data_IF_832266944135
#
_entry.id   IF_832266944135
#
_cell.length_a   1.000
_cell.length_b   1.000
_cell.length_c   1.000
_cell.angle_alpha   90.00
_cell.angle_beta   90.00
_cell.angle_gamma   90.00
#
_symmetry.space_group_name_H-M   'P 1'
#
loop_
_entity.id
_entity.type
_entity.pdbx_description
1 polymer ?
#
# COMPACT_ATOMS: atom_id res chain seq x y z
N UNK A 1 -12.71 -4.44 49.47
CA UNK A 1 -13.41 -3.88 48.21
C UNK A 1 -13.17 -2.77 47.47
N UNK A 2 -12.55 -1.92 48.83
CA UNK A 2 -12.14 -0.12 48.47
C UNK A 2 -10.87 0.22 47.34
N UNK A 3 -9.98 -0.86 47.67
CA UNK A 3 -9.12 -0.91 46.26
C UNK A 3 -9.16 -1.20 45.29
N UNK A 4 -10.18 -1.92 44.62
CA UNK A 4 -10.57 -1.84 43.30
C UNK A 4 -11.17 -0.76 42.17
N UNK A 5 -12.12 -0.24 43.38
CA UNK A 5 -12.97 0.98 43.55
C UNK A 5 -12.17 2.20 42.85
N UNK A 6 -11.14 2.48 43.10
CA UNK A 6 -9.87 3.52 43.22
C UNK A 6 -8.78 3.16 41.98
N UNK A 7 -8.94 2.17 41.94
CA UNK A 7 -7.87 1.74 40.76
C UNK A 7 -9.04 2.10 39.15
N UNK A 8 -9.98 1.47 39.28
CA UNK A 8 -10.66 1.97 38.01
C UNK A 8 -10.77 3.92 37.74
N UNK A 9 -11.57 4.27 38.97
CA UNK A 9 -11.60 5.52 39.00
C UNK A 9 -10.16 6.29 38.08
N UNK A 10 -8.93 6.22 38.65
CA UNK A 10 -8.41 6.37 37.97
C UNK A 10 -7.85 6.61 36.56
N UNK A 11 -7.85 5.31 36.09
CA UNK A 11 -7.80 4.38 34.83
C UNK A 11 -9.09 5.49 34.12
N UNK A 12 -10.06 5.52 34.80
CA UNK A 12 -11.17 6.55 33.96
C UNK A 12 -10.81 7.72 33.71
N UNK A 13 -10.01 8.26 34.76
CA UNK A 13 -9.61 10.18 34.40
C UNK A 13 -8.61 9.90 33.52
N UNK A 14 -7.53 8.72 33.87
CA UNK A 14 -6.72 8.80 32.79
C UNK A 14 -7.17 8.86 31.18
N UNK A 15 -8.15 8.10 30.83
CA UNK A 15 -8.96 8.09 29.63
C UNK A 15 -9.47 9.29 29.00
N UNK A 16 -10.13 9.68 30.14
CA UNK A 16 -10.71 10.82 30.20
C UNK A 16 -10.07 12.41 29.53
N UNK A 17 -9.18 12.48 30.56
CA UNK A 17 -8.21 13.41 30.28
C UNK A 17 -7.32 13.23 28.63
N UNK A 18 -7.03 12.05 28.45
CA UNK A 18 -6.08 11.84 27.14
C UNK A 18 -7.45 11.87 25.80
N UNK A 19 -8.72 11.65 26.19
CA UNK A 19 -9.79 11.59 25.38
C UNK A 19 -9.97 13.35 25.35
N UNK A 20 -9.78 14.05 26.47
CA UNK A 20 -9.96 15.67 26.21
C UNK A 20 -8.84 16.07 25.58
N UNK A 21 -7.57 15.95 25.62
CA UNK A 21 -6.38 16.21 24.96
C UNK A 21 -5.97 16.36 23.51
N UNK A 22 -6.67 14.88 23.39
CA UNK A 22 -7.03 14.57 21.03
C UNK A 22 -8.19 15.14 21.03
N UNK A 23 -9.30 15.77 21.92
CA UNK A 23 -10.25 17.07 21.14
C UNK A 23 -9.94 18.62 21.04
N UNK A 24 -9.11 18.56 22.03
CA UNK A 24 -8.51 19.70 22.19
C UNK A 24 -6.79 20.25 21.18
N UNK A 25 -6.23 18.79 20.84
CA UNK A 25 -5.42 19.15 19.50
C UNK A 25 -6.34 18.80 18.47
N UNK A 26 -7.02 18.57 18.15
CA UNK A 26 -7.60 18.34 17.13
C UNK A 26 -8.58 19.50 16.99
N UNK A 27 -9.06 20.33 17.85
CA UNK A 27 -9.71 21.64 17.75
C UNK A 27 -8.86 22.56 17.54
N UNK A 28 -7.82 23.02 17.99
CA UNK A 28 -6.47 23.27 18.10
C UNK A 28 -5.79 23.35 16.61
N UNK A 29 -5.83 22.10 16.10
CA UNK A 29 -5.31 22.42 14.59
C UNK A 29 -6.58 22.50 13.46
N UNK A 30 -7.62 22.68 13.74
CA UNK A 30 -8.99 23.14 13.18
C UNK A 30 -8.98 24.69 13.44
N UNK A 31 -8.43 26.02 14.35
CA UNK A 31 -8.73 26.68 14.99
C UNK A 31 -7.38 26.97 14.10
N UNK A 32 -5.94 26.87 14.33
CA UNK A 32 -5.15 27.36 13.43
C UNK A 32 -5.29 27.24 12.08
N UNK A 33 -5.84 26.37 11.31
CA UNK A 33 -6.51 25.96 9.74
C UNK A 33 -7.13 27.44 10.36
N UNK A 34 -8.26 28.23 10.68
CA UNK A 34 -9.02 29.00 10.79
C UNK A 34 -8.67 30.46 11.27
N UNK A 35 -7.61 30.55 12.15
CA UNK A 35 -7.04 31.84 12.63
C UNK A 35 -5.94 32.40 11.91
N UNK A 36 -5.40 31.32 11.06
CA UNK A 36 -4.38 31.62 10.37
C UNK A 36 -4.55 32.36 9.00
N UNK A 37 -5.66 33.62 9.11
CA UNK A 37 -5.64 34.97 8.36
C UNK A 37 -5.97 34.34 7.36
N UNK A 38 -7.02 33.11 6.39
CA UNK A 38 -6.45 32.73 5.13
C UNK A 38 -7.74 33.58 4.33
N UNK A 39 -7.47 35.05 4.38
CA UNK A 39 -8.28 35.84 3.91
C UNK A 39 -8.46 36.21 2.72
N UNK A 40 -7.25 35.25 2.10
CA UNK A 40 -7.45 35.11 0.53
C UNK A 40 -7.94 33.51 0.01
N UNK A 41 -8.81 33.50 -0.29
CA UNK A 41 -9.42 32.15 -1.22
C UNK A 41 -8.71 31.87 -1.95
N UNK A 42 -7.08 32.55 -2.96
CA UNK A 42 -6.14 32.03 -3.55
C UNK A 42 -5.29 30.94 -2.69
N UNK A 43 -5.17 31.46 -1.56
CA UNK A 43 -4.19 30.94 -0.54
C UNK A 43 -4.60 29.53 0.21
N UNK A 44 -6.10 29.52 0.18
CA UNK A 44 -6.63 28.31 0.37
C UNK A 44 -6.32 27.49 -0.64
N UNK A 45 -7.15 27.78 -2.05
CA UNK A 45 -6.91 27.23 -3.25
C UNK A 45 -5.69 26.37 -3.65
N UNK A 46 -4.42 27.19 -3.16
CA UNK A 46 -3.02 26.56 -3.39
C UNK A 46 -2.70 25.67 -2.13
N UNK A 47 -3.11 26.07 -1.04
CA UNK A 47 -2.98 24.71 0.64
C UNK A 47 -3.25 23.54 0.21
N UNK A 48 -4.78 23.59 -0.42
CA UNK A 48 -5.38 22.47 -0.65
C UNK A 48 -4.93 21.81 -1.85
N UNK A 49 -4.59 22.43 -2.92
CA UNK A 49 -3.73 21.61 -4.14
C UNK A 49 -1.97 21.04 -3.87
N UNK A 50 -1.42 21.81 -2.54
CA UNK A 50 -0.52 21.17 -2.74
C UNK A 50 -0.99 19.88 -1.63
N UNK A 51 -1.49 20.20 -0.83
CA UNK A 51 -1.93 18.77 0.12
C UNK A 51 -2.34 17.61 -0.74
N UNK A 52 -3.34 18.00 -1.70
CA UNK A 52 -3.93 17.02 -2.95
C UNK A 52 -2.66 16.29 -3.44
N UNK A 53 -2.00 16.87 -4.01
CA UNK A 53 -0.53 16.60 -4.84
C UNK A 53 0.52 15.68 -3.75
N UNK A 54 0.72 16.11 -2.79
CA UNK A 54 1.36 15.54 -1.33
C UNK A 54 0.64 14.10 -0.95
N UNK A 55 -1.15 14.28 -1.07
CA UNK A 55 -1.72 12.56 -0.08
C UNK A 55 -1.52 11.93 -2.07
N UNK A 56 -1.61 12.68 -3.25
CA UNK A 56 -2.03 11.18 -4.57
C UNK A 56 -0.61 10.88 -4.71
N UNK A 57 0.49 12.06 -4.76
CA UNK A 57 1.77 11.28 -4.91
C UNK A 57 2.89 10.35 -4.04
N UNK A 58 2.06 11.01 -2.77
CA UNK A 58 3.63 10.25 -1.46
C UNK A 58 2.55 9.48 -0.96
N UNK A 59 1.32 9.53 -0.65
CA UNK A 59 0.58 8.45 0.49
C UNK A 59 0.06 7.44 -0.51
N UNK A 60 -0.74 7.57 -1.42
CA UNK A 60 -1.26 6.64 -2.45
C UNK A 60 -0.37 5.65 -3.00
N UNK A 61 1.06 6.07 -3.19
CA UNK A 61 1.96 5.42 -4.00
C UNK A 61 2.27 4.56 -3.05
N UNK A 62 2.76 4.89 -1.89
CA UNK A 62 3.06 3.86 -0.53
C UNK A 62 2.06 2.71 -0.64
N UNK A 63 0.77 3.57 -0.90
CA UNK A 63 -0.07 1.87 -0.34
C UNK A 63 -0.12 1.56 -2.11
N UNK A 64 0.06 1.70 -2.50
CA UNK A 64 0.16 1.05 -4.06
C UNK A 64 1.55 -0.45 -4.41
N UNK A 65 2.81 0.96 -3.17
CA UNK A 65 3.80 -0.29 -3.39
C UNK A 65 3.41 -1.50 -2.33
N UNK A 66 2.97 -0.98 -1.05
CA UNK A 66 2.51 -1.94 -0.33
C UNK A 66 1.70 -3.00 -0.79
N UNK A 67 0.53 -3.00 -1.97
CA UNK A 67 0.08 -3.67 -2.28
C UNK A 67 0.34 -4.52 -3.41
N UNK A 68 1.61 -4.03 -4.09
CA UNK A 68 2.50 -4.70 -4.76
C UNK A 68 3.00 -6.04 -4.25
N UNK A 69 3.72 -5.33 -2.79
CA UNK A 69 4.04 -6.75 -2.22
C UNK A 69 3.21 -7.71 -1.74
N UNK A 70 2.31 -7.63 -1.54
CA UNK A 70 0.66 -8.21 -1.21
C UNK A 70 0.53 -8.95 -2.31
N UNK A 71 0.30 -8.29 -3.45
CA UNK A 71 0.60 -9.40 -4.66
C UNK A 71 1.22 -10.03 -5.25
N UNK A 72 2.88 -9.92 -4.90
CA UNK A 72 3.90 -10.55 -5.35
C UNK A 72 3.98 -12.09 -4.26
N UNK A 73 3.61 -11.79 -3.22
CA UNK A 73 3.85 -12.73 -1.66
C UNK A 73 2.37 -13.60 -2.35
N UNK A 74 1.02 -13.18 -2.67
CA UNK A 74 0.15 -14.09 -2.93
C UNK A 74 0.13 -14.90 -4.12
N UNK A 75 0.76 -14.07 -5.54
CA UNK A 75 1.78 -14.81 -6.24
C UNK A 75 2.28 -16.13 -6.27
N UNK A 76 3.32 -15.62 -5.11
CA UNK A 76 4.42 -16.70 -5.25
C UNK A 76 3.85 -17.96 -4.00
N UNK A 77 2.95 -18.04 -3.32
CA UNK A 77 2.15 -18.32 -2.55
C UNK A 77 1.38 -19.55 -3.62
N UNK A 78 0.75 -18.99 -4.71
CA UNK A 78 -0.22 -20.00 -5.45
C UNK A 78 0.74 -20.25 -6.32
N UNK A 79 1.63 -20.23 -7.11
CA UNK A 79 2.78 -20.32 -7.49
C UNK A 79 4.06 -21.43 -7.05
N UNK A 80 4.32 -21.53 -5.84
CA UNK A 80 5.35 -22.22 -5.15
C UNK A 80 6.27 -22.01 -5.96
N UNK A 81 6.54 -20.91 -6.73
CA UNK A 81 7.71 -20.27 -6.69
C UNK A 81 9.02 -20.40 -5.94
N UNK A 82 9.08 -19.84 -5.09
CA UNK A 82 9.82 -19.61 -3.73
C UNK A 82 10.09 -21.30 -3.12
N UNK A 83 9.24 -22.14 -3.29
CA UNK A 83 9.19 -22.95 -2.38
C UNK A 83 10.18 -24.20 -3.73
N UNK A 84 9.70 -24.22 -4.66
CA UNK A 84 10.32 -25.20 -5.75
C UNK A 84 11.94 -24.93 -6.09
N UNK A 85 12.31 -23.52 -6.22
CA UNK A 85 13.59 -23.17 -5.67
C UNK A 85 14.39 -23.57 -4.72
N UNK A 86 13.80 -23.16 -3.35
CA UNK A 86 14.26 -23.99 -2.26
C UNK A 86 14.96 -25.42 -2.45
N UNK A 87 13.75 -26.08 -2.91
CA UNK A 87 13.42 -27.65 -3.29
C UNK A 87 13.79 -27.78 -4.39
N UNK A 88 14.62 -27.45 -5.55
CA UNK A 88 15.16 -27.47 -6.93
C UNK A 88 15.36 -29.00 -6.94
N UNK A 89 16.37 -29.26 -5.78
CA UNK A 89 17.19 -30.93 -6.12
C UNK A 89 16.65 -31.71 -5.38
N UNK A 90 15.71 -31.32 -4.69
CA UNK A 90 14.68 -32.29 -4.04
C UNK A 90 13.70 -33.27 -4.83
N UNK A 91 14.00 -34.63 -4.24
CA UNK A 91 13.13 -35.64 -5.04
C UNK A 91 11.95 -35.07 -5.35
N UNK A 92 10.90 -35.26 -5.91
CA UNK A 92 9.40 -35.40 -5.99
C UNK A 92 9.08 -36.85 -5.12
N UNK A 93 8.20 -36.75 -3.96
CA UNK A 93 7.71 -37.27 -3.16
C UNK A 93 8.37 -38.46 -2.40
N UNK A 94 9.49 -37.89 -2.15
CA UNK A 94 10.60 -38.46 -1.21
C UNK A 94 11.04 -39.69 -1.92
N UNK A 95 11.02 -40.10 -3.18
CA UNK A 95 11.26 -41.84 -3.70
C UNK A 95 12.84 -41.20 -4.54
N UNK A 96 13.66 -41.19 -3.55
CA UNK A 96 15.53 -41.38 -3.68
C UNK A 96 15.53 -42.64 -4.75
N UNK A 97 15.03 -43.23 -5.77
CA UNK A 97 14.93 -43.67 -6.96
C UNK A 97 15.63 -43.13 -8.36
N UNK A 98 16.72 -43.59 -8.64
CA UNK A 98 17.19 -42.69 -9.76
C UNK A 98 16.52 -41.93 -10.87
N UNK A 99 15.42 -42.42 -11.18
CA UNK A 99 14.16 -42.23 -12.31
C UNK A 99 13.20 -41.33 -11.09
N UNK A 100 13.09 -41.78 -10.17
CA UNK A 100 11.94 -40.47 -9.65
C UNK A 100 12.79 -39.43 -9.34
N UNK A 101 14.41 -39.15 -8.89
CA UNK A 101 15.04 -37.73 -9.13
C UNK A 101 15.14 -37.07 -10.21
N UNK A 102 15.23 -38.19 -11.79
CA UNK A 102 15.63 -37.37 -12.61
C UNK A 102 14.10 -36.77 -13.59
N UNK A 103 13.18 -37.22 -13.27
CA UNK A 103 11.72 -36.62 -13.51
C UNK A 103 11.23 -35.63 -12.42
N UNK A 104 11.66 -35.60 -11.25
CA UNK A 104 11.21 -34.64 -10.35
C UNK A 104 11.74 -33.51 -10.94
N UNK A 105 13.15 -33.38 -11.25
CA UNK A 105 13.86 -32.07 -11.46
C UNK A 105 13.35 -32.12 -13.41
N UNK A 106 13.00 -32.64 -13.81
CA UNK A 106 12.80 -32.90 -15.34
C UNK A 106 11.19 -31.46 -15.22
N UNK A 107 10.31 -32.31 -14.31
CA UNK A 107 8.92 -31.43 -14.22
C UNK A 107 9.22 -29.90 -14.08
N UNK A 108 10.12 -29.92 -12.87
CA UNK A 108 10.63 -28.54 -12.11
C UNK A 108 11.20 -27.54 -13.35
N UNK A 109 11.94 -28.19 -13.90
CA UNK A 109 12.39 -27.14 -15.52
C UNK A 109 11.48 -26.97 -16.07
N UNK A 110 10.38 -27.46 -16.53
CA UNK A 110 8.99 -27.54 -17.30
C UNK A 110 8.51 -26.74 -16.74
N UNK A 111 8.05 -26.66 -15.02
CA UNK A 111 6.91 -25.81 -14.92
C UNK A 111 7.53 -24.36 -14.26
N UNK A 112 8.76 -24.45 -13.64
CA UNK A 112 9.45 -23.13 -12.89
C UNK A 112 9.43 -21.77 -14.05
N UNK A 113 9.93 -22.45 -15.20
CA UNK A 113 9.52 -20.76 -16.19
C UNK A 113 8.44 -20.51 -16.78
N UNK A 114 7.27 -21.38 -16.64
CA UNK A 114 5.94 -20.78 -16.79
C UNK A 114 5.06 -20.30 -16.11
N UNK A 115 5.65 -20.83 -14.08
CA UNK A 115 5.41 -20.01 -12.92
C UNK A 115 5.73 -18.48 -13.35
N UNK A 116 7.56 -18.77 -13.59
CA UNK A 116 7.66 -17.04 -13.34
C UNK A 116 7.34 -16.64 -14.74
N UNK A 117 6.87 -17.01 -15.48
CA UNK A 117 6.16 -15.94 -16.89
C UNK A 117 4.98 -15.25 -15.77
N UNK A 118 3.86 -16.30 -15.81
CA UNK A 118 2.92 -15.64 -15.03
C UNK A 118 3.01 -14.55 -13.55
N UNK A 119 4.35 -14.83 -12.69
CA UNK A 119 4.49 -13.62 -11.95
C UNK A 119 5.03 -12.64 -12.61
N UNK A 120 5.67 -12.34 -13.64
CA UNK A 120 6.30 -11.48 -14.44
C UNK A 120 5.12 -10.60 -15.09
N UNK A 121 4.63 -11.23 -15.49
CA UNK A 121 3.15 -10.93 -16.42
C UNK A 121 2.27 -10.30 -15.16
N UNK A 122 1.92 -10.52 -14.18
CA UNK A 122 0.85 -9.39 -13.31
C UNK A 122 1.73 -8.55 -12.30
N UNK A 123 2.65 -8.88 -12.12
CA UNK A 123 3.84 -8.24 -11.54
C UNK A 123 3.82 -6.93 -12.47
N UNK A 124 4.23 -7.05 -13.82
CA UNK A 124 4.48 -5.94 -14.75
C UNK A 124 2.85 -5.47 -15.19
N UNK A 125 1.64 -6.20 -15.17
CA UNK A 125 0.59 -5.27 -15.17
C UNK A 125 0.24 -4.27 -14.64
N UNK A 126 0.55 -4.75 -12.59
CA UNK A 126 -0.20 -3.87 -11.91
C UNK A 126 1.16 -2.87 -11.73
N UNK A 127 2.43 -2.68 -12.13
CA UNK A 127 3.13 -1.79 -12.62
C UNK A 127 2.90 -0.72 -13.35
N UNK A 128 2.34 -1.36 -14.88
CA UNK A 128 1.77 -0.70 -15.45
C UNK A 128 0.69 0.71 -15.13
N UNK A 129 -0.45 -0.55 -14.56
CA UNK A 129 -1.28 0.61 -13.37
C UNK A 129 -1.49 1.56 -12.52
N UNK A 130 0.00 1.25 -12.35
CA UNK A 130 0.54 2.17 -10.89
C UNK A 130 0.92 3.83 -11.90
N UNK A 131 1.80 3.50 -13.00
CA UNK A 131 2.13 4.08 -14.11
C UNK A 131 0.95 5.05 -14.57
N UNK A 132 -0.21 4.22 -15.00
CA UNK A 132 -1.45 5.24 -15.20
C UNK A 132 -2.07 5.99 -13.97
N UNK A 133 -1.84 5.68 -13.30
CA UNK A 133 -2.60 6.16 -12.10
C UNK A 133 -1.68 7.41 -11.68
N UNK A 134 -0.39 7.27 -12.00
CA UNK A 134 0.68 8.48 -11.68
C UNK A 134 0.27 9.80 -12.46
N UNK A 135 0.16 9.32 -14.22
CA UNK A 135 -0.26 10.37 -14.78
C UNK A 135 -1.74 10.46 -15.06
N UNK A 136 -2.64 10.31 -14.11
CA UNK A 136 -3.92 10.95 -14.46
C UNK A 136 -4.11 12.29 -13.71
N UNK A 137 -3.57 13.12 -12.48
CA UNK A 137 -3.77 14.37 -12.18
C UNK A 137 -2.95 15.30 -13.43
N UNK A 138 -1.85 14.80 -14.04
CA UNK A 138 -1.25 15.78 -15.18
C UNK A 138 -1.90 16.01 -16.35
N UNK A 139 -2.57 14.99 -16.82
CA UNK A 139 -3.73 14.51 -17.80
C UNK A 139 -4.28 15.47 -17.28
N UNK A 140 -5.24 15.56 -16.59
CA UNK A 140 -6.89 15.97 -16.48
C UNK A 140 -5.85 17.59 -16.01
N UNK A 141 -4.93 18.24 -15.56
CA UNK A 141 -4.48 19.58 -15.96
C UNK A 141 -4.26 20.23 -17.01
N UNK A 142 -3.67 19.34 -18.08
CA UNK A 142 -3.71 19.62 -19.36
C UNK A 142 -5.07 19.52 -20.35
N UNK A 143 -6.33 18.49 -20.15
CA UNK A 143 -7.28 18.57 -20.60
C UNK A 143 -8.03 20.10 -19.98
N UNK A 144 -7.82 20.60 -18.75
CA UNK A 144 -8.62 21.61 -18.18
C UNK A 144 -7.66 22.39 -18.99
N UNK A 145 -6.79 23.09 -18.38
CA UNK A 145 -5.96 23.92 -19.63
C UNK A 145 -6.26 24.13 -21.16
N UNK A 146 -6.53 23.30 -21.29
CA UNK A 146 -6.56 22.69 -23.24
C UNK A 146 -8.30 23.50 -23.42
N UNK A 147 -9.47 23.21 -22.29
CA UNK A 147 -10.75 23.07 -22.09
C UNK A 147 -10.59 25.02 -21.81
N UNK A 148 -9.72 25.39 -21.23
CA UNK A 148 -9.89 27.07 -20.82
C UNK A 148 -8.93 28.28 -21.78
N UNK A 149 -8.43 27.44 -22.35
CA UNK A 149 -7.69 28.11 -23.86
C UNK A 149 -8.62 27.71 -25.19
N UNK A 150 -9.83 27.08 -25.37
CA UNK A 150 -10.40 26.82 -26.78
C UNK A 150 -10.21 26.66 -27.61
N UNK A 151 -9.01 25.52 -27.01
CA UNK A 151 -8.45 24.95 -28.16
C UNK A 151 -8.66 23.40 -28.77
#
# INVERSE_FOLDING_TARGET
MKKYTNYNKLRIEKIIKMAQQNILTNSTDQQLLNESGVDNNIEIIGYSFKQFIRWWYAKMSMWHLKMLGRISILLDDNLSISLLLKNFFLPWHRDFSFIGYVFGILIKILYLPIAISIFLLFCTLYIALILLWFLLPPVTLLFIFKSLLGI
#
